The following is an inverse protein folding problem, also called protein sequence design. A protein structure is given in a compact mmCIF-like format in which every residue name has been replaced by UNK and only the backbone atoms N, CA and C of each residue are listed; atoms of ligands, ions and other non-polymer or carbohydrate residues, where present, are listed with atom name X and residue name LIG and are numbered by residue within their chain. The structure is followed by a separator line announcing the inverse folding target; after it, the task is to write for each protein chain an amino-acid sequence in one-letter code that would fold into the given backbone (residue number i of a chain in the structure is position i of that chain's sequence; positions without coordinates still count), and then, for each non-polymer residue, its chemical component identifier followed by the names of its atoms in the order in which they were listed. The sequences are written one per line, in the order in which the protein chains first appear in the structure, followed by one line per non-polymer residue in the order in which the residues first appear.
data_IF_533188778106
#
_entry.id   IF_533188778106
#
_cell.length_a   1.000
_cell.length_b   1.000
_cell.length_c   1.000
_cell.angle_alpha   90.00
_cell.angle_beta   90.00
_cell.angle_gamma   90.00
#
_symmetry.space_group_name_H-M   'P 1'
#
loop_
_entity.id
_entity.type
_entity.pdbx_description
1 polymer ?
#
# COMPACT_ATOMS: atom_id res chain seq x y z
N UNK A 1 10.89 -54.54 -30.86
CA UNK A 1 12.18 -54.69 -30.60
C UNK A 1 13.17 -55.73 -29.75
N UNK A 2 14.51 -56.54 -30.64
CA UNK A 2 14.92 -57.29 -29.96
C UNK A 2 16.07 -57.16 -28.98
N UNK A 3 16.06 -57.67 -27.98
CA UNK A 3 16.54 -56.70 -26.74
C UNK A 3 17.70 -58.05 -26.58
N UNK A 4 18.32 -59.05 -27.38
CA UNK A 4 19.24 -59.73 -27.36
C UNK A 4 20.68 -59.74 -27.70
N UNK A 5 20.63 -58.32 -28.31
CA UNK A 5 22.23 -57.92 -28.68
C UNK A 5 22.76 -57.06 -27.94
N UNK A 6 22.27 -56.63 -26.60
CA UNK A 6 23.19 -55.74 -25.79
C UNK A 6 24.21 -56.36 -25.05
N UNK A 7 25.22 -55.71 -25.89
CA UNK A 7 26.54 -56.85 -25.41
C UNK A 7 26.89 -55.59 -23.61
N UNK A 8 27.57 -56.33 -22.58
CA UNK A 8 27.94 -55.84 -21.45
C UNK A 8 29.03 -54.59 -22.30
N UNK A 9 29.37 -54.74 -22.75
CA UNK A 9 30.59 -53.38 -23.36
C UNK A 9 29.76 -51.85 -23.34
N UNK A 10 28.48 -52.49 -24.14
CA UNK A 10 27.56 -51.18 -24.32
C UNK A 10 27.03 -50.51 -22.93
N UNK A 11 26.63 -51.62 -22.20
CA UNK A 11 26.11 -51.10 -20.71
C UNK A 11 27.11 -50.21 -19.94
N UNK A 12 28.04 -50.64 -20.18
CA UNK A 12 29.45 -50.12 -19.20
C UNK A 12 29.89 -48.47 -20.07
N UNK A 13 29.93 -48.44 -21.25
CA UNK A 13 29.77 -47.55 -21.96
C UNK A 13 28.50 -46.20 -22.10
N UNK A 14 27.57 -46.79 -21.90
CA UNK A 14 26.06 -45.93 -21.28
C UNK A 14 26.52 -45.50 -19.82
N UNK A 15 26.81 -46.26 -19.06
CA UNK A 15 26.84 -45.92 -17.15
C UNK A 15 28.04 -44.74 -17.13
N UNK A 16 29.41 -44.46 -17.86
CA UNK A 16 30.39 -43.82 -18.06
C UNK A 16 29.96 -42.44 -18.30
N UNK A 17 29.27 -42.43 -19.52
CA UNK A 17 28.46 -41.16 -19.87
C UNK A 17 27.58 -40.02 -19.01
N UNK A 18 26.45 -41.37 -18.42
CA UNK A 18 25.65 -40.80 -17.19
C UNK A 18 26.49 -40.03 -15.67
N UNK A 19 28.05 -40.98 -15.18
CA UNK A 19 28.50 -40.19 -14.23
C UNK A 19 29.36 -38.96 -14.92
N UNK A 20 29.26 -38.58 -16.44
CA UNK A 20 30.03 -37.82 -16.48
C UNK A 20 29.20 -36.46 -16.79
N UNK A 21 28.07 -36.89 -16.94
CA UNK A 21 27.02 -35.92 -16.85
C UNK A 21 26.19 -34.98 -15.37
N UNK A 22 27.03 -35.58 -14.50
CA UNK A 22 26.60 -35.81 -13.07
C UNK A 22 28.11 -34.40 -12.28
N UNK A 23 28.79 -34.65 -13.26
CA UNK A 23 30.54 -34.26 -12.26
C UNK A 23 30.19 -32.32 -13.08
N UNK A 24 29.46 -32.02 -13.92
CA UNK A 24 28.76 -30.68 -14.31
C UNK A 24 27.72 -30.46 -13.30
N UNK A 25 28.07 -30.20 -12.46
CA UNK A 25 27.22 -29.72 -11.29
C UNK A 25 25.95 -28.97 -12.15
N UNK A 26 24.75 -29.30 -12.64
CA UNK A 26 23.74 -28.70 -12.74
C UNK A 26 23.22 -27.59 -11.89
N UNK A 27 23.92 -26.67 -12.41
CA UNK A 27 23.88 -25.41 -11.16
C UNK A 27 22.19 -24.90 -11.16
N UNK A 28 21.26 -25.10 -10.33
CA UNK A 28 20.11 -24.69 -10.82
C UNK A 28 20.02 -23.55 -10.49
N UNK A 29 19.80 -22.81 -11.76
CA UNK A 29 20.02 -21.52 -12.02
C UNK A 29 18.85 -20.72 -10.86
N UNK A 30 19.43 -20.94 -9.54
CA UNK A 30 18.86 -19.61 -8.90
C UNK A 30 18.43 -18.43 -9.36
N UNK A 31 16.98 -18.43 -9.52
CA UNK A 31 16.12 -17.33 -9.91
C UNK A 31 17.11 -16.08 -8.98
N UNK A 32 17.36 -15.11 -9.99
CA UNK A 32 17.93 -13.76 -9.27
C UNK A 32 16.83 -13.30 -8.36
N UNK A 33 16.99 -12.97 -7.12
CA UNK A 33 16.25 -12.67 -6.33
C UNK A 33 15.40 -11.21 -6.65
N UNK A 34 14.02 -11.38 -6.62
CA UNK A 34 13.01 -10.13 -7.40
C UNK A 34 13.69 -9.10 -6.13
N UNK A 35 13.95 -7.83 -6.28
CA UNK A 35 13.82 -6.87 -5.44
C UNK A 35 12.50 -6.19 -5.69
N UNK A 36 11.95 -5.89 -4.77
CA UNK A 36 10.44 -5.09 -4.24
C UNK A 36 11.08 -3.90 -3.38
N UNK A 37 10.46 -2.85 -4.38
CA UNK A 37 10.47 -0.93 -3.39
C UNK A 37 9.41 -0.78 -3.10
N UNK A 38 9.56 -0.09 -2.00
CA UNK A 38 8.11 0.48 -0.98
C UNK A 38 8.58 1.74 -1.01
N UNK A 39 7.72 2.45 -1.07
CA UNK A 39 7.47 4.06 -0.78
C UNK A 39 6.47 4.89 0.17
N UNK A 40 6.51 5.25 1.26
CA UNK A 40 5.77 6.07 2.17
C UNK A 40 5.72 7.56 2.26
N UNK A 41 4.91 7.96 2.11
CA UNK A 41 4.43 9.18 2.43
C UNK A 41 4.85 9.96 3.79
N UNK A 42 4.79 8.71 4.57
CA UNK A 42 4.74 9.11 6.26
C UNK A 42 5.59 8.23 6.54
N UNK A 43 5.59 8.53 8.47
CA UNK A 43 6.21 7.16 8.39
C UNK A 43 6.37 5.90 8.85
N UNK A 44 6.82 4.83 8.77
CA UNK A 44 6.82 3.33 9.18
C UNK A 44 5.86 3.02 10.18
N UNK A 45 6.22 3.49 10.93
CA UNK A 45 5.59 3.47 12.42
C UNK A 45 4.38 5.04 13.01
N UNK A 46 3.02 5.11 12.15
CA UNK A 46 2.40 5.60 11.64
C UNK A 46 1.39 5.45 12.80
N UNK A 47 1.13 4.06 13.73
CA UNK A 47 -0.07 3.36 13.57
C UNK A 47 -1.34 3.15 12.62
N UNK A 48 -1.39 3.78 11.27
CA UNK A 48 -1.61 3.70 10.92
C UNK A 48 -1.36 3.24 8.82
N UNK A 49 -1.53 3.95 8.05
CA UNK A 49 -1.57 3.62 6.59
C UNK A 49 -0.02 3.11 6.41
N UNK A 50 0.85 3.97 6.85
CA UNK A 50 2.27 3.64 6.14
C UNK A 50 3.05 2.70 6.93
N UNK A 51 2.24 2.09 8.38
CA UNK A 51 2.54 1.06 8.93
C UNK A 51 2.09 -0.27 8.75
N UNK A 52 0.90 -0.30 7.83
CA UNK A 52 -0.09 -1.16 7.44
C UNK A 52 1.38 -1.38 6.11
N UNK A 53 1.03 -0.81 5.45
CA UNK A 53 2.53 -0.81 3.66
C UNK A 53 3.53 -1.69 4.87
N UNK A 54 4.15 -0.84 5.71
CA UNK A 54 5.48 -1.50 6.09
C UNK A 54 5.30 -2.88 7.08
N UNK A 55 4.17 -3.30 7.48
CA UNK A 55 4.40 -4.65 7.82
C UNK A 55 3.79 -5.73 6.57
N UNK A 56 3.48 -5.71 5.53
CA UNK A 56 3.20 -5.89 4.06
C UNK A 56 4.47 -6.31 4.21
N UNK A 57 5.56 -5.11 3.56
CA UNK A 57 6.95 -5.41 3.68
C UNK A 57 7.50 -6.25 4.01
N UNK A 58 7.45 -6.30 5.51
CA UNK A 58 8.08 -6.98 6.83
C UNK A 58 7.42 -8.58 6.20
N UNK A 59 6.60 -8.73 5.93
CA UNK A 59 6.51 -10.01 5.46
C UNK A 59 7.01 -10.44 4.48
N UNK A 60 6.88 -9.54 3.21
CA UNK A 60 7.70 -10.18 1.99
C UNK A 60 9.32 -10.48 1.83
N UNK A 61 10.04 -9.81 3.29
CA UNK A 61 10.91 -9.94 3.39
C UNK A 61 11.60 -11.19 4.39
N UNK A 62 10.35 -12.13 4.17
CA UNK A 62 10.74 -13.11 5.31
C UNK A 62 10.53 -14.34 4.06
N UNK A 63 10.11 -13.88 2.80
CA UNK A 63 9.78 -14.75 1.44
C UNK A 63 11.92 -15.33 1.05
N UNK A 64 11.78 -16.50 0.36
CA UNK A 64 12.84 -16.89 0.16
C UNK A 64 12.87 -16.25 -1.43
N UNK A 65 14.19 -15.47 -1.68
CA UNK A 65 13.90 -15.44 -3.12
C UNK A 65 13.51 -13.56 -3.41
N UNK A 66 13.49 -12.82 -2.43
CA UNK A 66 12.50 -11.59 -2.24
C UNK A 66 13.51 -10.81 -1.82
N UNK A 67 14.41 -9.38 -2.12
CA UNK A 67 14.92 -8.76 -1.43
C UNK A 67 13.80 -7.50 -1.66
N UNK A 68 13.72 -6.80 -0.62
CA UNK A 68 12.55 -5.52 -0.34
C UNK A 68 13.34 -4.50 0.27
N UNK A 69 13.28 -3.43 -0.61
CA UNK A 69 13.68 -1.71 0.08
C UNK A 69 12.98 -0.90 -0.21
N UNK A 70 13.12 0.05 0.82
CA UNK A 70 11.96 0.80 1.70
C UNK A 70 12.52 2.06 1.78
N UNK A 71 12.09 3.14 1.43
CA UNK A 71 11.91 4.72 1.74
C UNK A 71 10.60 5.37 2.18
N UNK A 72 10.93 5.81 3.30
CA UNK A 72 9.71 6.77 3.90
C UNK A 72 10.20 8.23 3.91
N UNK A 73 8.53 8.82 4.41
CA UNK A 73 8.64 10.20 4.64
C UNK A 73 8.95 11.09 2.64
N UNK A 74 8.58 9.78 2.08
CA UNK A 74 8.69 10.55 0.22
C UNK A 74 7.34 12.02 0.24
N UNK A 75 7.78 12.91 -0.13
CA UNK A 75 7.05 13.88 -0.49
C UNK A 75 6.22 13.21 -2.12
N UNK A 76 4.88 13.82 -2.43
CA UNK A 76 4.07 13.50 -3.22
C UNK A 76 4.56 14.41 -3.98
N UNK A 77 5.80 14.68 -4.67
CA UNK A 77 6.55 15.75 -6.01
C UNK A 77 7.16 14.70 -6.71
N UNK A 78 8.31 15.23 -7.68
CA UNK A 78 9.37 14.92 -7.87
C UNK A 78 10.17 14.08 -7.23
N UNK A 79 10.29 14.58 -6.15
CA UNK A 79 10.79 13.33 -5.29
C UNK A 79 10.52 11.65 -5.01
N UNK A 80 9.42 11.32 -5.26
CA UNK A 80 8.99 9.98 -5.63
C UNK A 80 9.36 9.29 -6.86
N UNK A 81 9.39 10.49 -7.69
CA UNK A 81 10.11 9.93 -9.28
C UNK A 81 11.74 9.31 -8.79
N UNK A 82 12.69 10.25 -8.51
CA UNK A 82 14.56 10.16 -8.01
C UNK A 82 14.15 8.85 -6.94
N UNK A 83 12.91 8.71 -5.62
CA UNK A 83 13.21 7.72 -4.98
C UNK A 83 12.94 6.23 -5.97
N UNK A 84 12.08 6.24 -6.74
CA UNK A 84 11.85 5.27 -7.54
C UNK A 84 12.80 4.94 -9.09
N UNK A 85 13.14 6.29 -9.34
CA UNK A 85 14.72 5.88 -10.16
C UNK A 85 16.12 5.10 -9.24
N UNK A 86 15.80 5.57 -8.28
CA UNK A 86 17.46 5.37 -7.06
C UNK A 86 16.67 3.68 -6.74
N UNK A 87 15.56 3.33 -6.55
CA UNK A 87 15.52 1.73 -6.06
C UNK A 87 15.49 0.70 -7.64
N UNK A 88 15.55 1.57 -8.50
CA UNK A 88 15.38 0.60 -9.79
C UNK A 88 16.96 0.37 -10.36
N UNK A 89 17.68 1.62 -10.17
CA UNK A 89 18.85 1.81 -10.81
C UNK A 89 20.32 1.39 -9.75
N UNK A 90 19.93 1.61 -8.84
CA UNK A 90 20.70 1.14 -7.60
C UNK A 90 20.89 -0.43 -6.62
N UNK A 91 19.17 -0.66 -6.73
CA UNK A 91 18.93 -1.51 -5.92
C UNK A 91 18.44 -2.98 -7.03
N UNK A 92 17.90 -2.48 -7.98
CA UNK A 92 17.50 -3.70 -8.80
C UNK A 92 15.94 -3.92 -8.99
N UNK A 93 15.39 -2.54 -8.57
CA UNK A 93 13.58 -3.11 -8.00
C UNK A 93 12.88 -3.18 -9.48
N UNK A 94 12.52 -3.89 -9.43
CA UNK A 94 11.53 -4.60 -10.66
C UNK A 94 10.02 -4.62 -10.43
N UNK A 95 9.70 -4.32 -9.26
CA UNK A 95 8.26 -4.03 -9.19
C UNK A 95 7.91 -3.33 -7.91
N UNK A 96 7.37 -2.21 -7.93
CA UNK A 96 7.31 -1.04 -7.25
C UNK A 96 6.14 -0.50 -6.64
N UNK A 97 5.83 -0.66 -5.30
CA UNK A 97 4.93 -0.02 -4.63
C UNK A 97 5.05 1.25 -3.71
N UNK A 98 4.54 2.55 -4.65
CA UNK A 98 4.47 4.02 -4.43
C UNK A 98 2.99 3.69 -3.48
N UNK A 99 2.45 3.83 -2.39
CA UNK A 99 1.64 3.57 -1.60
C UNK A 99 0.58 4.98 -1.77
N UNK A 100 1.43 6.49 -2.04
CA UNK A 100 0.46 7.35 -1.49
C UNK A 100 -0.38 7.87 -2.95
N UNK A 101 -1.50 8.31 -2.73
CA UNK A 101 -2.52 8.80 -3.37
C UNK A 101 -2.03 9.34 -4.79
N UNK A 102 -1.07 10.68 -4.11
CA UNK A 102 -0.39 11.76 -5.30
C UNK A 102 0.51 11.59 -5.77
N UNK A 103 1.10 10.13 -5.70
CA UNK A 103 2.06 9.27 -6.23
C UNK A 103 1.97 8.60 -8.09
N UNK A 104 0.45 8.54 -7.88
CA UNK A 104 -0.50 8.19 -9.25
C UNK A 104 -0.01 9.00 -10.38
N UNK A 105 -0.64 10.12 -10.32
CA UNK A 105 -0.48 11.38 -11.18
C UNK A 105 0.77 12.80 -10.82
N UNK A 106 1.24 12.96 -11.30
CA UNK A 106 1.94 12.20 -12.80
C UNK A 106 3.02 11.03 -12.82
N UNK A 107 3.55 10.89 -11.60
CA UNK A 107 4.77 10.16 -11.01
C UNK A 107 4.76 8.98 -11.43
N UNK A 108 3.55 8.33 -11.12
CA UNK A 108 4.03 6.63 -11.11
C UNK A 108 3.72 6.57 -12.92
N UNK A 109 2.66 7.42 -13.51
CA UNK A 109 2.80 7.25 -14.70
C UNK A 109 3.66 7.23 -15.91
N UNK A 110 4.37 8.87 -15.18
CA UNK A 110 5.73 8.80 -15.90
C UNK A 110 6.76 7.78 -15.70
N UNK A 111 7.48 7.04 -14.76
CA UNK A 111 7.55 6.33 -14.34
C UNK A 111 7.77 5.15 -15.07
N UNK A 112 6.34 4.42 -15.20
CA UNK A 112 6.08 3.19 -15.45
C UNK A 112 6.53 3.19 -17.65
N UNK A 113 6.18 4.56 -18.35
CA UNK A 113 6.39 4.79 -19.27
C UNK A 113 7.99 4.93 -19.72
N UNK A 114 8.58 5.63 -18.61
CA UNK A 114 10.34 5.56 -18.51
C UNK A 114 10.83 3.95 -18.46
N UNK A 115 9.96 3.39 -17.73
CA UNK A 115 10.45 1.58 -17.48
C UNK A 115 9.77 0.79 -17.65
N UNK A 116 9.45 0.45 -19.14
CA UNK A 116 8.11 -0.22 -19.75
C UNK A 116 8.17 -1.75 -19.22
N UNK A 117 9.56 -2.36 -18.76
CA UNK A 117 9.63 -3.50 -18.23
C UNK A 117 9.48 -3.95 -16.83
N UNK A 118 9.35 -2.31 -15.90
CA UNK A 118 9.32 -3.65 -14.88
C UNK A 118 7.67 -2.52 -14.41
N UNK A 119 7.15 -3.54 -13.00
CA UNK A 119 5.95 -3.09 -12.54
C UNK A 119 5.47 -2.24 -11.54
N UNK A 120 4.73 -0.94 -11.69
CA UNK A 120 4.53 -0.28 -10.80
C UNK A 120 2.89 -0.72 -10.16
N UNK A 121 2.81 -0.91 -8.58
CA UNK A 121 1.32 -1.37 -7.88
C UNK A 121 1.14 -0.21 -6.86
N UNK A 122 0.41 0.82 -7.66
CA UNK A 122 0.24 2.16 -6.97
C UNK A 122 -1.31 1.94 -5.29
N UNK A 123 -1.18 2.01 -4.31
CA UNK A 123 -2.38 2.39 -3.91
C UNK A 123 -2.81 3.67 -3.72
N UNK A 124 -4.42 3.48 -4.42
CA UNK A 124 -5.67 4.85 -4.75
C UNK A 124 -6.50 4.39 -5.78
N UNK A 125 -6.27 3.48 -6.38
CA UNK A 125 -7.78 2.62 -7.25
C UNK A 125 -7.55 3.95 -8.54
N UNK A 126 -6.84 4.75 -9.02
CA UNK A 126 -6.41 5.58 -9.82
C UNK A 126 -6.25 4.86 -11.26
N UNK A 127 -6.50 3.61 -11.73
CA UNK A 127 -5.77 3.04 -13.03
C UNK A 127 -6.72 3.33 -13.62
N UNK A 128 -6.53 3.40 -15.38
CA UNK A 128 -7.99 3.53 -16.41
C UNK A 128 -7.05 2.79 -17.19
N UNK A 129 -7.83 1.97 -18.79
CA UNK A 129 -7.54 1.92 -19.50
C UNK A 129 -6.22 2.59 -20.62
N UNK A 130 -6.10 3.86 -19.82
CA UNK A 130 -5.43 4.86 -21.40
C UNK A 130 -4.06 4.68 -20.36
N UNK A 131 -3.72 4.25 -19.22
CA UNK A 131 -2.96 4.13 -18.25
C UNK A 131 -1.82 3.34 -18.48
N UNK A 132 -0.50 2.94 -18.88
CA UNK A 132 0.80 2.15 -18.83
C UNK A 132 -0.16 0.76 -18.19
N UNK A 133 0.49 0.13 -19.47
CA UNK A 133 -0.02 -1.42 -19.08
C UNK A 133 1.03 -1.72 -18.15
N UNK A 134 2.09 -1.55 -17.27
CA UNK A 134 2.55 -2.12 -16.44
C UNK A 134 2.85 -1.28 -14.97
N UNK A 135 1.43 -0.31 -15.18
CA UNK A 135 0.95 0.54 -13.85
C UNK A 135 -0.28 0.02 -13.71
N UNK A 136 -0.02 -0.41 -12.17
CA UNK A 136 -1.82 -0.75 -11.24
C UNK A 136 -1.87 0.39 -10.57
N UNK A 137 -3.19 0.02 -9.89
CA UNK A 137 -3.57 0.76 -8.72
C UNK A 137 -4.73 0.34 -8.26
N UNK A 138 -4.49 -0.53 -6.34
CA UNK A 138 -5.40 -1.17 -5.97
C UNK A 138 -5.95 -0.11 -5.14
N UNK A 139 -7.13 -1.02 -4.48
CA UNK A 139 -7.61 0.24 -2.85
C UNK A 139 -8.50 -0.80 -2.67
N UNK A 140 -8.63 -0.29 -1.52
CA UNK A 140 -10.06 -1.34 -0.24
C UNK A 140 -10.76 -0.34 -0.52
N UNK A 141 -12.04 -1.56 -0.17
CA UNK A 141 -13.57 -0.56 0.12
C UNK A 141 -13.50 -0.33 1.07
N UNK A 142 -13.09 0.37 2.08
CA UNK A 142 -12.57 1.44 3.46
C UNK A 142 -14.26 2.00 3.71
N UNK A 143 -14.74 2.62 2.35
CA UNK A 143 -16.35 3.40 2.81
C UNK A 143 -17.21 2.91 3.33
N UNK A 144 -16.92 0.98 3.16
CA UNK A 144 -18.21 -0.20 3.96
C UNK A 144 -17.37 -0.18 4.95
N UNK A 145 -16.73 0.10 5.68
CA UNK A 145 -16.14 -0.12 7.15
C UNK A 145 -16.16 1.04 8.13
N UNK A 146 -16.26 2.61 7.03
CA UNK A 146 -16.55 3.54 7.82
C UNK A 146 -18.01 3.47 7.60
N UNK A 147 -19.11 3.17 6.98
CA UNK A 147 -20.33 3.13 7.22
C UNK A 147 -20.76 2.30 8.46
N UNK A 148 -20.34 1.10 8.52
CA UNK A 148 -20.19 0.52 10.11
C UNK A 148 -19.72 1.72 11.23
N UNK A 149 -18.99 1.91 10.90
CA UNK A 149 -18.26 3.00 12.32
C UNK A 149 -19.32 4.23 12.36
N UNK A 150 -20.18 4.55 11.41
CA UNK A 150 -21.46 5.60 11.44
C UNK A 150 -21.80 4.88 11.83
N UNK A 151 -22.45 3.60 11.89
CA UNK A 151 -23.57 3.04 12.29
C UNK A 151 -23.61 3.09 14.23
N UNK A 152 -22.12 2.96 14.66
CA UNK A 152 -21.58 2.71 15.95
C UNK A 152 -21.46 4.36 16.51
N UNK A 153 -20.89 5.21 15.99
CA UNK A 153 -21.18 6.48 16.14
C UNK A 153 -22.84 6.99 16.67
N UNK A 154 -23.44 6.45 15.66
CA UNK A 154 -24.78 6.88 15.50
C UNK A 154 -25.33 6.83 17.21
N UNK A 155 -25.28 5.30 17.41
CA UNK A 155 -25.97 4.64 18.77
C UNK A 155 -25.29 4.98 20.00
N UNK A 156 -23.95 5.40 19.66
CA UNK A 156 -22.63 5.85 20.86
C UNK A 156 -23.15 7.55 21.05
N UNK A 157 -22.95 8.23 20.10
CA UNK A 157 -23.19 10.18 20.73
C UNK A 157 -24.27 10.38 21.45
N UNK A 158 -24.26 11.16 22.25
CA UNK A 158 -25.23 11.66 23.19
C UNK A 158 -26.02 13.02 22.73
N UNK A 159 -24.83 13.92 21.82
CA UNK A 159 -24.97 14.90 21.53
C UNK A 159 -25.50 14.85 20.26
N UNK A 160 -25.85 14.04 19.34
CA UNK A 160 -26.39 13.71 17.64
C UNK A 160 -25.01 14.84 17.23
N UNK A 161 -23.55 15.01 17.35
CA UNK A 161 -22.63 15.99 17.03
C UNK A 161 -21.58 14.78 16.92
N UNK A 162 -21.21 14.43 15.45
CA UNK A 162 -19.75 13.80 14.90
C UNK A 162 -19.08 14.55 14.67
N UNK A 163 -17.70 13.97 14.75
CA UNK A 163 -16.45 14.68 14.22
C UNK A 163 -15.61 13.73 13.27
N UNK A 164 -15.42 14.10 12.11
CA UNK A 164 -14.01 14.29 11.37
C UNK A 164 -13.23 14.23 11.20
N UNK A 165 -11.98 14.22 11.40
CA UNK A 165 -10.64 14.42 11.04
C UNK A 165 -10.12 14.04 10.07
N UNK A 166 -10.30 15.18 8.75
CA UNK A 166 -9.69 14.23 7.09
C UNK A 166 -8.26 15.18 6.61
N UNK A 167 -7.64 14.26 5.92
CA UNK A 167 -5.91 15.15 5.22
C UNK A 167 -6.91 15.60 4.45
N UNK A 168 -7.06 15.29 3.55
CA UNK A 168 -7.43 16.19 1.56
C UNK A 168 -8.63 15.61 1.63
N UNK A 169 -9.61 17.03 0.85
CA UNK A 169 -10.99 16.13 0.17
C UNK A 169 -10.81 15.92 -1.18
N UNK A 170 -9.95 14.82 -1.16
CA UNK A 170 -10.28 14.06 -2.22
C UNK A 170 -11.15 12.99 -2.25
N UNK A 171 -12.00 12.17 -3.91
CA UNK A 171 -12.64 11.42 -3.85
C UNK A 171 -13.20 10.28 -2.94
N UNK A 172 -11.75 10.02 -2.41
CA UNK A 172 -12.12 8.29 -1.19
C UNK A 172 -11.96 9.01 0.36
N UNK A 173 -11.52 10.41 0.45
CA UNK A 173 -12.43 10.65 1.86
C UNK A 173 -13.59 11.02 1.54
N UNK A 174 -13.91 11.78 0.94
CA UNK A 174 -15.21 12.72 1.07
C UNK A 174 -16.13 11.30 0.33
N UNK A 175 -16.39 10.17 0.06
CA UNK A 175 -16.51 8.69 -0.06
C UNK A 175 -16.91 8.22 1.77
N UNK A 176 -15.59 8.21 2.14
CA UNK A 176 -15.81 7.61 3.61
C UNK A 176 -16.39 9.25 4.66
N UNK A 177 -16.02 10.13 4.53
CA UNK A 177 -16.56 11.03 5.49
C UNK A 177 -18.37 10.90 5.00
N UNK A 178 -19.07 10.51 3.79
CA UNK A 178 -20.18 10.53 3.73
C UNK A 178 -20.82 8.75 4.04
N UNK A 179 -20.10 7.97 3.72
CA UNK A 179 -20.60 6.70 4.26
C UNK A 179 -20.71 6.51 5.79
N UNK A 180 -19.36 7.21 6.62
CA UNK A 180 -19.64 7.07 8.21
C UNK A 180 -20.95 8.09 8.44
N UNK A 181 -20.90 8.97 7.70
CA UNK A 181 -22.67 10.21 7.89
C UNK A 181 -23.79 9.57 7.90
N UNK A 182 -23.81 8.52 6.88
CA UNK A 182 -25.41 7.41 6.17
C UNK A 182 -25.35 7.00 7.24
N UNK A 183 -23.92 5.99 7.85
CA UNK A 183 -24.46 5.21 9.00
C UNK A 183 -24.55 5.61 10.19
N UNK A 184 -24.43 6.78 10.21
CA UNK A 184 -24.72 7.15 11.52
C UNK A 184 -26.08 8.06 11.50
N UNK A 185 -26.87 8.20 10.50
CA UNK A 185 -27.84 8.54 10.20
C UNK A 185 -28.78 7.56 10.28
N UNK A 186 -28.31 6.09 10.17
CA UNK A 186 -29.31 4.81 9.90
C UNK A 186 -29.93 4.57 11.53
N UNK A 187 -28.79 5.08 12.01
CA UNK A 187 -29.16 4.71 13.52
C UNK A 187 -29.54 5.81 14.24
N UNK A 188 -29.06 7.19 14.16
CA UNK A 188 -29.69 8.24 14.78
C UNK A 188 -29.90 9.18 13.81
N UNK A 189 -31.24 9.88 13.11
CA UNK A 189 -31.46 10.35 11.91
C UNK A 189 -31.23 12.07 12.31
N UNK A 190 -31.32 12.39 13.47
CA UNK A 190 -30.69 13.71 13.96
C UNK A 190 -29.24 14.01 14.20
N UNK A 191 -28.48 12.87 13.86
CA UNK A 191 -27.05 12.88 13.66
C UNK A 191 -26.78 13.57 12.37
N UNK A 192 -25.39 14.67 13.28
CA UNK A 192 -24.82 15.30 12.32
C UNK A 192 -23.43 15.40 12.10
N UNK A 193 -22.07 15.36 10.90
CA UNK A 193 -21.00 15.14 11.02
C UNK A 193 -20.30 16.51 10.43
N UNK A 194 -19.95 17.16 11.43
CA UNK A 194 -18.46 18.08 11.42
C UNK A 194 -17.25 17.40 10.79
N UNK A 195 -16.77 17.76 9.68
CA UNK A 195 -15.10 17.70 9.23
C UNK A 195 -14.62 18.79 9.63
N UNK A 196 -13.38 19.13 9.56
CA UNK A 196 -11.90 19.53 9.32
C UNK A 196 -11.03 19.05 8.35
N UNK A 197 -10.82 19.61 7.86
CA UNK A 197 -9.60 19.33 6.68
C UNK A 197 -8.52 19.81 7.57
N UNK A 198 -7.05 18.48 7.42
CA UNK A 198 -5.91 19.15 7.85
C UNK A 198 -5.07 19.73 6.90
N UNK A 199 -5.29 19.30 5.05
CA UNK A 199 -4.24 19.62 3.90
C UNK A 199 -3.28 18.40 3.53
N UNK A 200 -3.00 17.89 4.49
CA UNK A 200 -2.29 16.72 4.26
C UNK A 200 -2.52 15.58 5.01
N UNK A 201 -1.43 14.61 4.93
CA UNK A 201 -1.85 13.16 5.38
C UNK A 201 -1.12 13.06 6.74
N UNK A 202 -0.23 13.82 6.82
CA UNK A 202 0.23 13.50 8.24
C UNK A 202 0.83 15.28 8.71
N UNK A 203 -0.26 15.46 9.75
CA UNK A 203 -0.04 16.65 9.87
C UNK A 203 0.09 16.77 11.58
N UNK A 204 0.48 15.66 12.81
CA UNK A 204 0.23 15.68 14.12
C UNK A 204 -0.37 17.07 14.69
N UNK A 205 0.10 18.35 14.21
CA UNK A 205 -0.71 19.88 15.46
C UNK A 205 -1.39 19.80 14.69
N UNK A 206 -1.58 19.98 13.49
CA UNK A 206 -3.12 20.52 13.18
C UNK A 206 -4.11 19.33 13.33
N UNK A 207 -3.61 17.88 13.09
CA UNK A 207 -4.90 16.90 14.08
C UNK A 207 -5.37 16.97 15.26
N UNK A 208 -4.34 17.11 16.46
CA UNK A 208 -4.50 18.02 17.49
C UNK A 208 -5.32 18.95 17.78
N UNK A 209 -5.08 20.25 16.71
CA UNK A 209 -5.87 21.30 16.68
C UNK A 209 -7.50 21.05 16.46
N UNK A 210 -7.45 20.39 14.75
CA UNK A 210 -8.66 19.88 14.49
C UNK A 210 -9.64 19.06 15.67
N UNK A 211 -8.85 18.16 16.43
CA UNK A 211 -9.51 17.11 17.30
C UNK A 211 -10.21 18.41 18.43
N UNK A 212 -9.43 18.96 19.24
CA UNK A 212 -9.61 19.97 20.10
C UNK A 212 -10.73 20.77 19.82
N UNK A 213 -10.84 21.61 18.51
CA UNK A 213 -11.97 22.71 17.61
C UNK A 213 -13.35 21.51 18.20
N UNK A 214 -13.59 20.28 17.48
CA UNK A 214 -14.50 19.16 17.70
C UNK A 214 -15.01 19.58 18.95
N UNK A 215 -14.22 19.23 19.65
CA UNK A 215 -15.25 18.84 21.24
C UNK A 215 -15.46 19.98 21.37
N UNK A 216 -14.83 20.79 21.45
CA UNK A 216 -15.10 22.84 22.04
C UNK A 216 -16.59 23.16 21.43
N UNK A 217 -16.99 22.40 19.79
CA UNK A 217 -18.06 22.85 19.21
C UNK A 217 -18.97 21.76 20.18
N UNK A 218 -18.71 20.52 20.79
CA UNK A 218 -19.72 19.96 21.24
C UNK A 218 -20.14 18.37 20.90
N UNK A 219 -19.02 18.71 19.51
CA UNK A 219 -18.70 16.58 18.98
C UNK A 219 -18.29 15.81 20.35
N UNK A 220 -19.31 14.76 20.57
CA UNK A 220 -18.89 13.63 21.38
C UNK A 220 -18.54 12.13 20.80
N UNK A 221 -18.44 12.28 19.36
CA UNK A 221 -17.86 10.63 18.62
C UNK A 221 -16.99 10.99 17.86
N UNK A 222 -15.84 11.04 17.61
CA UNK A 222 -14.68 11.24 16.15
C UNK A 222 -14.14 10.28 15.72
N UNK A 223 -13.88 10.48 13.98
CA UNK A 223 -13.33 9.60 13.51
C UNK A 223 -12.73 10.11 12.88
N UNK A 224 -11.24 9.44 12.41
CA UNK A 224 -10.32 10.14 11.11
C UNK A 224 -10.27 9.52 9.66
N UNK A 225 -9.82 9.85 8.67
CA UNK A 225 -8.97 9.90 7.72
C UNK A 225 -7.71 10.69 7.43
N UNK A 226 -6.36 10.43 7.86
CA UNK A 226 -4.98 10.88 7.87
C UNK A 226 -4.56 9.30 8.25
N UNK A 227 -2.84 9.33 8.02
CA UNK A 227 -2.05 8.44 7.99
C UNK A 227 -2.06 7.95 9.22
N UNK A 228 -1.62 8.82 10.29
CA UNK A 228 -1.45 8.01 11.52
C UNK A 228 -2.71 8.96 12.70
N UNK A 229 -3.90 7.61 12.63
CA UNK A 229 -4.43 8.01 13.63
C UNK A 229 -4.20 8.40 15.06
N UNK A 230 -3.37 7.90 15.77
CA UNK A 230 -2.83 8.32 17.13
C UNK A 230 -2.80 9.44 17.80
N UNK A 231 -2.43 10.39 17.09
CA UNK A 231 -2.55 11.95 17.58
C UNK A 231 -4.41 12.26 18.05
N UNK A 232 -5.30 12.05 16.94
CA UNK A 232 -6.46 11.95 17.11
C UNK A 232 -6.89 11.78 18.48
N UNK A 233 -6.92 10.23 18.44
CA UNK A 233 -7.04 9.24 19.62
C UNK A 233 -6.13 9.88 20.85
N UNK A 234 -5.53 10.25 20.67
CA UNK A 234 -4.69 10.94 22.22
C UNK A 234 -5.32 12.08 22.70
N UNK A 235 -6.05 12.57 21.66
CA UNK A 235 -6.90 14.20 22.18
C UNK A 235 -8.03 14.15 21.98
N UNK A 236 -8.94 13.00 22.04
CA UNK A 236 -10.24 12.80 22.21
C UNK A 236 -10.76 12.42 23.88
#
# INVERSE_FOLDING_TARGET
MDFSKISRRHLLQGSAALTLGSAFGVRSAQAADTTIGFIYVGSRDDYGYNQAHAQGAAALKKMPGLKVVEEEKVAETDACEKTMESMINLDGASLLFPTSFGYYNPHVVKMANKFPKLRFEHCGGLWSEKDPKNAGSYFGYIDEAQYISGIVAGYSTKTGKLGFVAAKPIPQVLRNINAFTLGAKLANPKATTQVIFTGDWSMPVKEAEATNSLIDQGVDVLTCHVDGPKTMVENA
#
